data_IF_487770894358
#
_entry.id   IF_487770894358
#
_cell.length_a   1.000
_cell.length_b   1.000
_cell.length_c   1.000
_cell.angle_alpha   90.00
_cell.angle_beta   90.00
_cell.angle_gamma   90.00
#
_symmetry.space_group_name_H-M   'P 1'
#
loop_
_entity.id
_entity.type
_entity.pdbx_description
1 polymer ?
#
# COMPACT_ATOMS: atom_id res chain seq x y z
N UNK A 1 7.85 -34.93 11.30
CA UNK A 1 8.48 -33.52 11.68
C UNK A 1 6.91 -33.08 11.55
N UNK A 2 6.17 -31.64 12.00
CA UNK A 2 4.95 -31.56 11.66
C UNK A 2 4.82 -30.11 11.05
N UNK A 3 3.87 -29.63 10.43
CA UNK A 3 3.98 -28.96 9.80
C UNK A 3 3.67 -27.62 10.76
N UNK A 4 4.67 -26.08 10.64
CA UNK A 4 4.03 -25.26 11.22
C UNK A 4 4.01 -23.95 10.79
N UNK A 5 3.63 -22.86 11.47
CA UNK A 5 3.65 -21.73 11.23
C UNK A 5 5.00 -20.36 11.69
N UNK A 6 5.37 -19.89 10.68
CA UNK A 6 6.30 -18.67 11.24
C UNK A 6 5.78 -17.50 10.85
N UNK A 7 5.74 -16.26 12.21
CA UNK A 7 5.78 -15.12 11.60
C UNK A 7 6.38 -14.22 12.21
N UNK A 8 7.63 -14.49 12.94
CA UNK A 8 8.47 -13.74 13.64
C UNK A 8 9.54 -13.31 12.45
N UNK A 9 9.40 -12.41 11.66
CA UNK A 9 10.15 -11.97 10.69
C UNK A 9 9.14 -10.76 10.27
N UNK A 10 9.91 -9.46 9.69
CA UNK A 10 9.42 -8.23 9.60
C UNK A 10 8.73 -8.44 8.55
N UNK A 11 7.38 -7.75 8.57
CA UNK A 11 6.07 -7.79 7.91
C UNK A 11 5.10 -9.57 8.56
N UNK A 12 5.48 -10.37 8.75
CA UNK A 12 4.81 -11.28 9.20
C UNK A 12 3.76 -11.13 10.66
N UNK A 13 2.54 -11.59 9.89
CA UNK A 13 1.14 -11.32 10.66
C UNK A 13 0.53 -13.15 10.55
N UNK A 14 -0.04 -13.35 11.43
CA UNK A 14 -1.22 -14.51 11.42
C UNK A 14 -1.05 -14.59 13.50
N UNK A 15 -2.23 -15.18 13.52
CA UNK A 15 -2.18 -15.31 14.83
C UNK A 15 -3.58 -16.94 15.10
N UNK A 16 -3.92 -17.02 16.33
CA UNK A 16 -4.65 -18.13 16.06
C UNK A 16 -4.48 -19.43 15.55
N UNK A 17 -3.24 -19.59 15.58
CA UNK A 17 -2.85 -20.73 14.23
C UNK A 17 -3.25 -22.03 14.88
N UNK A 18 -4.14 -23.00 14.35
CA UNK A 18 -4.52 -24.14 14.12
C UNK A 18 -3.91 -25.22 13.87
N UNK A 19 -3.58 -26.27 13.53
CA UNK A 19 -2.78 -27.25 12.54
C UNK A 19 -2.89 -28.58 12.60
N UNK A 20 -4.15 -28.94 11.80
CA UNK A 20 -5.02 -30.31 11.65
C UNK A 20 -4.42 -31.07 10.77
N UNK A 21 -4.32 -32.55 10.95
CA UNK A 21 -3.87 -33.28 10.17
C UNK A 21 -4.85 -34.30 9.59
N UNK A 22 -5.17 -34.05 8.38
CA UNK A 22 -6.23 -35.29 7.95
C UNK A 22 -5.78 -36.87 7.20
N UNK A 23 -5.98 -37.67 6.68
CA UNK A 23 -5.57 -38.62 5.88
C UNK A 23 -4.88 -38.48 4.58
N UNK A 24 -5.50 -37.42 3.94
CA UNK A 24 -5.49 -36.65 2.39
C UNK A 24 -4.81 -35.20 2.42
N UNK A 25 -4.77 -34.02 3.64
CA UNK A 25 -4.10 -33.09 3.66
C UNK A 25 -4.09 -32.49 5.03
N UNK A 26 -3.48 -31.63 5.24
CA UNK A 26 -3.09 -30.66 6.62
C UNK A 26 -4.08 -29.74 6.37
N UNK A 27 -4.81 -29.22 7.48
CA UNK A 27 -5.19 -28.04 7.31
C UNK A 27 -4.98 -26.85 8.33
N UNK A 28 -4.69 -25.70 7.73
CA UNK A 28 -3.85 -24.36 8.43
C UNK A 28 -5.00 -23.46 9.06
N UNK A 29 -5.37 -23.48 9.42
CA UNK A 29 -6.42 -22.59 10.69
C UNK A 29 -5.77 -21.10 10.92
N UNK A 30 -5.92 -20.11 10.73
CA UNK A 30 -5.05 -18.77 10.67
C UNK A 30 -5.97 -17.61 10.91
N UNK A 31 -5.81 -16.86 11.77
CA UNK A 31 -6.69 -15.62 11.29
C UNK A 31 -5.77 -14.28 11.04
N UNK A 32 -6.02 -13.23 10.41
CA UNK A 32 -5.32 -12.14 10.39
C UNK A 32 -5.23 -11.06 11.42
N UNK A 33 -4.34 -10.84 12.37
CA UNK A 33 -4.01 -10.05 13.70
C UNK A 33 -4.33 -8.81 13.49
N UNK A 34 -5.21 -8.22 13.85
CA UNK A 34 -5.81 -6.81 13.68
C UNK A 34 -4.66 -5.71 14.83
N UNK A 35 -3.72 -6.32 15.77
CA UNK A 35 -2.85 -5.62 16.05
C UNK A 35 -3.21 -4.51 16.57
N UNK A 36 -3.86 -4.02 17.26
CA UNK A 36 -4.17 -2.76 17.61
C UNK A 36 -5.29 -1.51 16.80
N UNK A 37 -5.93 -2.13 15.23
CA UNK A 37 -6.27 -1.73 14.47
C UNK A 37 -7.81 -2.41 15.30
N UNK A 38 -8.77 -1.30 14.17
CA UNK A 38 -10.24 -2.26 14.11
C UNK A 38 -11.04 -2.95 13.46
N UNK A 39 -9.44 -3.19 12.18
CA UNK A 39 -10.12 -3.87 11.13
C UNK A 39 -8.65 -4.47 10.44
N UNK A 40 -8.98 -6.12 10.51
CA UNK A 40 -8.33 -6.63 10.18
C UNK A 40 -7.93 -7.29 8.94
N UNK A 41 -6.87 -7.24 7.97
CA UNK A 41 -7.11 -7.88 6.93
C UNK A 41 -5.33 -8.31 5.95
N UNK A 42 -4.30 -7.44 6.94
CA UNK A 42 -3.01 -8.33 6.14
C UNK A 42 -2.56 -9.40 6.95
N UNK A 43 -2.59 -10.64 6.81
CA UNK A 43 -1.69 -12.09 6.72
C UNK A 43 -0.48 -11.95 5.57
N UNK A 44 0.38 -12.57 6.71
CA UNK A 44 1.97 -12.34 6.02
C UNK A 44 2.89 -14.10 6.53
N UNK A 45 2.76 -15.61 6.48
CA UNK A 45 3.28 -16.29 7.25
C UNK A 45 4.34 -17.15 6.27
N UNK A 46 5.27 -18.00 6.81
CA UNK A 46 5.62 -18.93 6.44
C UNK A 46 4.98 -19.94 6.80
N UNK A 47 4.50 -21.23 6.03
CA UNK A 47 4.22 -22.67 5.93
C UNK A 47 5.55 -23.38 6.34
N UNK A 48 6.00 -24.21 7.24
CA UNK A 48 7.67 -24.91 7.48
C UNK A 48 7.05 -26.37 7.61
N UNK A 49 7.79 -27.47 7.38
CA UNK A 49 7.91 -28.67 7.45
C UNK A 49 6.85 -29.50 6.65
N UNK A 50 6.51 -28.39 6.07
CA UNK A 50 5.32 -29.32 5.37
C UNK A 50 5.83 -30.53 3.97
N UNK A 51 4.68 -31.49 3.69
CA UNK A 51 4.87 -32.73 2.87
C UNK A 51 4.41 -32.04 1.86
N UNK A 52 4.88 -32.92 0.75
CA UNK A 52 3.95 -32.68 -0.59
C UNK A 52 2.62 -33.19 -0.50
N UNK A 53 2.15 -32.96 0.83
CA UNK A 53 0.83 -33.13 1.12
C UNK A 53 0.16 -31.83 0.44
N UNK A 54 -1.09 -31.65 0.12
CA UNK A 54 -2.26 -30.70 -0.01
C UNK A 54 -2.15 -29.83 1.53
N UNK A 55 -2.34 -28.78 1.47
CA UNK A 55 -2.20 -27.89 2.63
C UNK A 55 -3.35 -26.89 1.92
N UNK A 56 -4.10 -26.74 3.14
CA UNK A 56 -5.57 -26.06 2.99
C UNK A 56 -5.28 -24.87 3.73
N UNK A 57 -5.43 -23.55 3.59
CA UNK A 57 -5.54 -22.67 4.14
C UNK A 57 -6.51 -22.32 4.25
N UNK A 58 -7.10 -21.64 5.64
CA UNK A 58 -8.24 -21.21 6.58
C UNK A 58 -8.35 -19.80 7.06
N UNK A 59 -8.46 -18.85 6.89
CA UNK A 59 -8.44 -17.53 7.29
C UNK A 59 -9.99 -17.60 8.08
N UNK A 60 -10.03 -18.12 9.49
CA UNK A 60 -11.05 -18.02 9.96
C UNK A 60 -11.82 -16.66 10.82
N UNK A 61 -11.25 -15.34 10.99
CA UNK A 61 -11.42 -14.61 10.81
C UNK A 61 -12.24 -13.61 9.84
N UNK A 62 -12.80 -14.19 8.61
CA UNK A 62 -13.33 -13.58 7.91
C UNK A 62 -13.96 -12.10 7.83
N UNK A 63 -15.15 -12.36 8.93
CA UNK A 63 -16.38 -11.24 9.20
C UNK A 63 -15.56 -10.11 10.07
N UNK A 64 -14.47 -10.56 10.77
CA UNK A 64 -13.77 -9.05 11.24
C UNK A 64 -12.36 -8.23 10.17
N UNK A 65 -12.56 -9.04 8.85
CA UNK A 65 -11.46 -8.29 7.82
C UNK A 65 -12.61 -7.77 7.30
N UNK A 66 -11.38 -6.28 6.47
CA UNK A 66 -12.07 -5.10 5.69
C UNK A 66 -12.98 -5.94 4.32
N UNK A 67 -14.20 -5.59 4.42
CA UNK A 67 -14.90 -6.39 3.02
C UNK A 67 -15.80 -7.70 2.88
N UNK A 68 -15.13 -8.01 4.51
CA UNK A 68 -14.98 -9.57 4.90
C UNK A 68 -16.25 -10.35 4.65
N UNK A 69 -17.61 -9.04 4.97
CA UNK A 69 -19.38 -9.27 4.71
C UNK A 69 -19.68 -9.29 2.97
N UNK A 70 -18.78 -8.98 2.11
CA UNK A 70 -18.85 -9.11 0.96
C UNK A 70 -18.94 -10.38 -0.03
N UNK A 71 -19.39 -10.89 -0.27
CA UNK A 71 -19.36 -12.12 -1.44
C UNK A 71 -18.25 -12.05 -2.50
N UNK A 72 -17.66 -10.99 -2.95
CA UNK A 72 -16.59 -10.69 -3.59
C UNK A 72 -15.16 -11.29 -2.56
N UNK A 73 -15.05 -11.67 -1.66
CA UNK A 73 -13.86 -11.94 -1.41
C UNK A 73 -13.71 -13.47 -1.51
N UNK A 74 -14.48 -13.72 -2.41
CA UNK A 74 -14.09 -15.24 -2.97
C UNK A 74 -13.08 -15.42 -4.27
N UNK A 75 -13.13 -13.93 -4.58
CA UNK A 75 -12.00 -13.10 -5.50
C UNK A 75 -10.95 -13.34 -4.96
N UNK A 76 -10.73 -12.79 -3.86
CA UNK A 76 -9.53 -12.28 -3.08
C UNK A 76 -8.58 -13.75 -3.61
N UNK A 77 -7.21 -13.52 -4.57
CA UNK A 77 -6.29 -14.19 -4.09
C UNK A 77 -5.05 -13.78 -3.63
N UNK A 78 -4.41 -14.28 -2.61
CA UNK A 78 -3.57 -14.41 -1.91
C UNK A 78 -2.72 -14.78 -3.00
N UNK A 79 -1.04 -14.27 -2.56
CA UNK A 79 -0.16 -15.02 -3.01
C UNK A 79 0.46 -15.74 -2.40
N UNK A 80 1.37 -16.80 -3.13
CA UNK A 80 2.33 -17.61 -2.57
C UNK A 80 3.67 -17.60 -3.03
N UNK A 81 4.63 -17.85 -2.43
CA UNK A 81 6.40 -18.05 -2.88
C UNK A 81 7.20 -19.59 -2.38
N UNK A 82 7.35 -20.26 -3.15
CA UNK A 82 8.19 -21.70 -2.58
C UNK A 82 9.82 -21.16 -2.70
N UNK A 83 10.72 -21.79 -2.48
CA UNK A 83 11.86 -21.72 -2.64
C UNK A 83 13.04 -21.29 -3.43
N UNK A 84 13.18 -20.52 -4.02
CA UNK A 84 13.81 -20.46 -5.22
C UNK A 84 12.74 -19.90 -6.00
N UNK A 85 11.52 -19.68 -6.26
CA UNK A 85 10.50 -19.21 -7.27
C UNK A 85 9.72 -17.79 -6.84
N UNK A 86 9.40 -17.43 -7.96
CA UNK A 86 9.21 -15.81 -7.59
C UNK A 86 7.02 -16.24 -6.96
N UNK A 87 6.74 -15.84 -6.72
CA UNK A 87 5.51 -14.52 -6.02
C UNK A 87 4.28 -15.41 -6.87
N UNK A 88 2.97 -16.12 -6.69
CA UNK A 88 2.29 -16.72 -7.62
C UNK A 88 0.96 -16.54 -7.08
N UNK A 89 -0.47 -15.85 -7.37
CA UNK A 89 -1.21 -15.95 -6.51
C UNK A 89 -1.86 -17.38 -6.80
N UNK A 90 -2.80 -17.74 -5.54
CA UNK A 90 -3.51 -18.74 -5.47
C UNK A 90 -4.75 -18.36 -6.27
N UNK A 91 -5.75 -19.85 -6.13
CA UNK A 91 -6.78 -19.61 -7.09
C UNK A 91 -7.89 -18.93 -5.80
N UNK A 92 -9.17 -19.10 -6.68
CA UNK A 92 -9.74 -18.28 -5.79
C UNK A 92 -10.11 -19.45 -5.00
N UNK A 93 -10.74 -17.88 -3.41
CA UNK A 93 -11.53 -18.53 -2.42
C UNK A 93 -12.53 -20.11 -2.21
N UNK A 94 -12.79 -20.44 -1.69
CA UNK A 94 -13.96 -20.93 -1.02
C UNK A 94 -14.19 -20.35 0.29
N UNK A 95 -15.32 -19.92 0.08
CA UNK A 95 -15.99 -19.34 1.62
C UNK A 95 -17.33 -20.51 1.74
N UNK A 96 -16.93 -20.72 3.02
CA UNK A 96 -17.89 -20.98 3.67
C UNK A 96 -18.37 -20.51 5.05
N UNK A 97 -19.59 -21.04 5.33
CA UNK A 97 -20.33 -20.20 6.12
C UNK A 97 -20.35 -21.45 7.60
N UNK A 98 -20.18 -21.39 8.73
CA UNK A 98 -20.07 -22.10 9.99
C UNK A 98 -21.44 -22.20 10.37
N UNK A 99 -22.30 -22.85 11.08
CA UNK A 99 -23.22 -23.38 11.65
C UNK A 99 -23.82 -21.98 12.61
N UNK A 100 -22.58 -21.17 13.33
CA UNK A 100 -22.88 -19.81 14.20
C UNK A 100 -23.11 -18.50 12.78
N UNK A 101 -22.59 -18.80 11.74
CA UNK A 101 -22.78 -17.75 11.12
C UNK A 101 -21.82 -17.21 10.80
N UNK A 102 -20.43 -17.21 11.61
CA UNK A 102 -19.52 -16.78 11.14
C UNK A 102 -18.44 -17.33 9.67
N UNK A 103 -17.99 -16.68 8.96
CA UNK A 103 -17.54 -16.96 7.71
C UNK A 103 -16.08 -17.33 7.36
N UNK A 104 -15.31 -17.86 6.90
CA UNK A 104 -14.26 -18.35 6.46
C UNK A 104 -13.78 -18.35 4.75
N UNK A 105 -12.65 -17.82 4.61
CA UNK A 105 -12.17 -18.42 3.82
C UNK A 105 -10.90 -19.26 3.37
N UNK A 106 -10.84 -20.66 2.30
CA UNK A 106 -10.09 -21.13 2.02
C UNK A 106 -9.28 -21.46 0.75
N UNK A 107 -8.42 -22.10 1.03
CA UNK A 107 -7.33 -21.65 -0.63
C UNK A 107 -6.49 -23.08 0.04
N UNK A 108 -6.23 -23.88 -1.47
CA UNK A 108 -6.00 -25.24 -1.55
C UNK A 108 -4.08 -25.04 -1.51
N UNK A 109 -3.21 -25.27 -1.37
CA UNK A 109 -1.67 -25.58 -2.13
C UNK A 109 -1.31 -26.80 -1.99
N UNK A 110 -0.27 -27.20 -2.91
CA UNK A 110 0.10 -28.44 -2.88
C UNK A 110 1.49 -28.04 -3.01
N UNK A 111 2.77 -27.88 -2.06
CA UNK A 111 3.65 -27.45 -2.18
C UNK A 111 4.83 -28.88 -2.89
N UNK A 112 5.63 -27.90 -3.40
CA UNK A 112 6.48 -28.90 -4.04
C UNK A 112 7.92 -29.04 -3.34
N UNK A 113 8.17 -28.11 -2.22
CA UNK A 113 9.56 -28.34 -0.83
C UNK A 113 8.73 -28.23 0.16
N UNK A 114 9.48 -28.29 0.96
CA UNK A 114 9.07 -28.54 2.64
C UNK A 114 9.10 -26.91 3.55
N UNK A 115 8.74 -25.96 2.72
CA UNK A 115 8.05 -24.65 2.92
C UNK A 115 7.85 -24.06 1.92
N UNK A 116 6.93 -23.04 2.20
CA UNK A 116 5.98 -21.67 1.47
C UNK A 116 6.01 -20.42 2.21
N UNK A 117 6.06 -19.42 2.09
CA UNK A 117 5.42 -18.39 2.20
C UNK A 117 4.30 -17.77 1.52
N UNK A 118 3.18 -17.68 2.49
CA UNK A 118 1.37 -16.81 2.15
C UNK A 118 1.72 -15.59 2.54
N UNK A 119 1.19 -14.46 1.72
CA UNK A 119 0.48 -13.21 1.94
C UNK A 119 -0.59 -12.68 1.40
N UNK A 120 -1.15 -12.30 1.60
CA UNK A 120 -2.58 -11.32 1.05
C UNK A 120 -2.31 -10.75 -0.63
N UNK A 121 -0.98 -10.29 -0.10
CA UNK A 121 -1.14 -9.89 -1.90
C UNK A 121 0.83 -9.60 -1.59
N UNK A 122 1.16 -8.81 -2.89
CA UNK A 122 3.35 -8.96 -3.00
C UNK A 122 3.33 -8.45 -1.64
N UNK A 123 4.05 -9.09 -0.36
CA UNK A 123 5.03 -7.99 0.73
C UNK A 123 6.30 -6.86 -0.49
N UNK A 124 5.66 -5.56 0.59
CA UNK A 124 6.52 -4.80 0.43
C UNK A 124 7.38 -4.29 1.70
N UNK A 125 8.82 -4.23 1.45
CA UNK A 125 9.23 -4.09 2.95
C UNK A 125 10.48 -2.86 2.61
N UNK A 126 11.58 -2.86 4.09
CA UNK A 126 12.72 -1.93 3.70
C UNK A 126 13.73 -2.67 2.91
N UNK A 127 14.14 -3.94 2.71
CA UNK A 127 14.56 -4.86 1.26
C UNK A 127 13.87 -4.38 0.29
N UNK A 128 13.02 -4.37 0.08
CA UNK A 128 12.36 -4.15 -1.65
C UNK A 128 12.74 -2.78 -1.81
N UNK A 129 12.61 -1.51 -0.81
CA UNK A 129 13.23 -0.29 -1.24
C UNK A 129 14.44 0.09 -1.19
N UNK A 130 15.53 -0.87 -0.72
CA UNK A 130 17.09 -0.80 -0.75
C UNK A 130 17.34 -1.54 -1.98
N UNK A 131 16.73 -2.41 -2.17
CA UNK A 131 16.70 -3.32 -4.34
C UNK A 131 16.55 -2.12 -4.96
N UNK A 132 15.17 -1.45 -4.71
CA UNK A 132 14.82 -0.33 -5.73
C UNK A 132 15.87 0.43 -5.75
N UNK A 133 16.30 1.24 -4.63
CA UNK A 133 17.53 2.00 -4.64
C UNK A 133 18.84 1.65 -5.32
N UNK A 134 19.08 0.47 -5.16
CA UNK A 134 20.70 0.16 -5.77
C UNK A 134 20.53 -0.19 -7.02
N UNK A 135 19.05 -0.23 -7.64
CA UNK A 135 19.00 -0.82 -8.98
C UNK A 135 18.74 0.96 -9.90
N UNK A 136 18.82 1.50 -8.94
CA UNK A 136 18.72 2.89 -9.64
C UNK A 136 19.99 3.55 -9.77
N UNK A 137 21.05 2.64 -9.34
CA UNK A 137 22.27 3.84 -9.40
C UNK A 137 22.21 4.76 -8.03
N UNK A 138 22.83 5.91 -8.47
CA UNK A 138 23.46 6.88 -7.37
C UNK A 138 21.83 8.45 -7.34
N UNK A 139 21.02 7.90 -8.54
CA UNK A 139 19.94 8.27 -8.89
C UNK A 139 19.00 9.22 -7.72
N UNK A 140 19.06 7.97 -6.54
CA UNK A 140 18.21 8.69 -5.40
C UNK A 140 18.78 8.63 -3.97
N UNK A 141 18.86 9.50 -3.77
CA UNK A 141 19.52 10.34 -2.31
C UNK A 141 18.71 9.54 -1.11
N UNK A 142 19.18 9.03 0.00
CA UNK A 142 18.79 8.24 1.08
C UNK A 142 19.30 8.86 2.05
N UNK A 143 17.70 9.72 2.86
CA UNK A 143 18.17 10.88 4.18
C UNK A 143 17.34 9.98 5.06
N UNK A 144 17.63 10.64 6.55
CA UNK A 144 16.40 9.52 7.84
C UNK A 144 16.27 11.23 8.68
N UNK A 145 15.13 11.52 7.95
CA UNK A 145 14.03 12.85 7.97
C UNK A 145 13.89 13.09 9.96
N UNK A 146 13.96 11.84 10.59
CA UNK A 146 13.81 11.58 11.70
C UNK A 146 13.82 10.20 12.22
N UNK A 147 13.20 10.01 13.69
CA UNK A 147 12.65 8.49 13.65
C UNK A 147 10.96 8.45 14.08
N UNK A 148 10.84 6.66 14.09
CA UNK A 148 9.37 6.57 14.23
C UNK A 148 9.17 6.79 15.63
N UNK A 149 8.20 6.26 16.19
CA UNK A 149 7.48 5.46 18.07
C UNK A 149 8.01 5.07 18.21
N UNK A 150 8.85 3.38 17.28
CA UNK A 150 9.24 2.72 17.83
C UNK A 150 10.51 2.32 17.44
N UNK A 151 11.68 4.17 17.09
CA UNK A 151 12.49 4.93 17.28
C UNK A 151 13.45 3.75 15.94
N UNK A 152 12.82 3.65 15.07
CA UNK A 152 13.15 2.84 14.02
C UNK A 152 13.59 4.87 12.89
N UNK A 153 14.90 4.66 12.40
CA UNK A 153 14.56 6.18 11.30
C UNK A 153 14.18 6.12 9.80
N UNK A 154 13.52 6.72 10.06
CA UNK A 154 12.17 7.11 8.86
C UNK A 154 12.85 7.81 7.55
N UNK A 155 13.02 6.63 6.60
CA UNK A 155 13.89 7.24 5.06
C UNK A 155 13.11 8.00 4.57
N UNK A 156 13.34 8.79 3.69
CA UNK A 156 12.98 9.59 2.82
C UNK A 156 14.13 9.82 1.18
N UNK A 157 13.73 9.26 0.45
CA UNK A 157 14.29 9.34 -0.96
C UNK A 157 14.30 10.83 -1.79
N UNK A 158 15.27 11.52 -2.41
CA UNK A 158 15.35 12.44 -3.13
C UNK A 158 16.09 12.39 -4.17
N UNK A 159 15.56 12.85 -5.34
CA UNK A 159 16.51 12.74 -6.48
C UNK A 159 17.27 14.11 -6.59
N UNK A 160 17.59 14.77 -5.67
CA UNK A 160 18.55 15.60 -5.77
C UNK A 160 18.37 15.83 -4.32
N UNK A 161 19.81 16.47 -3.65
CA UNK A 161 19.91 17.34 -2.13
C UNK A 161 19.91 18.62 -2.57
N UNK A 162 20.17 19.04 -3.75
CA UNK A 162 20.03 20.99 -4.01
C UNK A 162 18.49 21.27 -3.96
N UNK A 163 18.79 23.00 -3.37
CA UNK A 163 17.34 23.40 -3.86
C UNK A 163 17.33 24.12 -4.98
N UNK A 164 16.11 24.30 -5.85
CA UNK A 164 15.76 24.15 -6.97
C UNK A 164 14.60 24.95 -7.68
N UNK A 165 14.48 25.71 -8.46
CA UNK A 165 13.01 26.74 -9.25
C UNK A 165 12.43 25.54 -9.64
N UNK A 166 12.38 24.44 -10.07
CA UNK A 166 11.55 23.30 -10.53
C UNK A 166 10.14 23.04 -9.79
N UNK A 167 9.25 22.68 -10.25
CA UNK A 167 8.25 22.15 -9.47
C UNK A 167 8.48 21.18 -8.54
N UNK A 168 7.85 21.22 -7.40
CA UNK A 168 7.99 20.24 -6.53
C UNK A 168 6.43 18.93 -6.54
N UNK A 169 7.44 17.61 -6.42
CA UNK A 169 6.32 16.22 -6.41
C UNK A 169 6.46 16.01 -4.87
N UNK A 170 5.72 15.43 -4.26
CA UNK A 170 5.95 14.96 -2.90
C UNK A 170 5.09 13.81 -3.04
N UNK A 171 5.63 12.65 -2.75
CA UNK A 171 5.16 11.02 -2.44
C UNK A 171 4.85 10.39 -1.11
N UNK A 172 3.81 10.18 -1.13
CA UNK A 172 4.06 9.36 0.47
C UNK A 172 3.06 7.86 -0.01
N UNK A 173 3.51 6.85 0.71
CA UNK A 173 2.97 5.54 0.86
C UNK A 173 3.01 4.52 2.28
N UNK A 174 2.05 3.79 2.49
CA UNK A 174 2.05 3.17 3.74
C UNK A 174 2.01 3.73 4.60
N UNK A 175 1.21 4.69 4.52
CA UNK A 175 0.52 5.24 5.73
C UNK A 175 -0.46 4.40 6.59
N UNK A 176 -1.61 3.63 5.89
CA UNK A 176 -1.95 2.34 6.31
C UNK A 176 -0.71 0.87 5.92
N UNK A 177 -0.66 0.17 6.84
CA UNK A 177 1.25 -0.70 7.06
C UNK A 177 0.85 -1.64 5.83
N UNK A 178 0.17 -2.20 5.98
CA UNK A 178 -0.83 -3.32 5.13
C UNK A 178 -0.91 -3.29 3.53
N UNK A 179 -0.67 -1.87 3.37
CA UNK A 179 -1.33 -1.54 1.85
C UNK A 179 -0.06 -1.42 0.90
N UNK A 180 0.30 -2.43 0.37
CA UNK A 180 1.74 -2.80 -0.04
C UNK A 180 1.65 -2.67 -1.69
N UNK A 181 0.77 -2.81 -2.41
CA UNK A 181 0.27 -2.49 -3.97
C UNK A 181 0.47 -0.40 -3.88
N UNK A 182 0.32 -0.08 -3.29
CA UNK A 182 0.54 1.50 -3.77
C UNK A 182 2.41 1.23 -3.31
N UNK A 183 3.05 1.31 -2.59
CA UNK A 183 4.44 0.64 -2.87
C UNK A 183 5.61 0.37 -3.75
N UNK A 184 4.23 -1.10 -4.44
CA UNK A 184 5.21 -1.46 -5.80
C UNK A 184 4.59 -0.61 -7.06
N UNK A 185 3.63 -0.08 -6.76
CA UNK A 185 3.50 1.73 -7.53
C UNK A 185 4.36 2.85 -7.94
N UNK A 186 4.51 3.06 -6.48
CA UNK A 186 6.14 3.78 -5.91
C UNK A 186 7.05 3.53 -6.63
N UNK A 187 7.67 2.55 -6.43
CA UNK A 187 8.50 1.77 -6.70
C UNK A 187 8.82 1.62 -8.66
N UNK A 188 7.65 1.12 -9.37
CA UNK A 188 8.02 1.86 -10.59
C UNK A 188 8.07 2.80 -11.16
N UNK A 189 7.29 3.99 -10.04
CA UNK A 189 7.62 5.17 -10.47
C UNK A 189 9.11 5.76 -10.12
N UNK A 190 9.63 5.43 -8.97
CA UNK A 190 11.00 5.39 -8.83
C UNK A 190 12.18 4.89 -10.00
N UNK A 191 11.92 3.66 -10.09
CA UNK A 191 12.79 3.46 -11.76
C UNK A 191 12.41 4.39 -12.65
N UNK A 192 11.23 4.87 -12.92
CA UNK A 192 10.90 5.53 -13.96
C UNK A 192 11.63 6.75 -14.51
N UNK A 193 11.75 7.11 -12.72
CA UNK A 193 12.28 8.60 -12.47
C UNK A 193 13.93 8.63 -13.22
N UNK A 194 14.65 7.68 -12.57
CA UNK A 194 15.73 7.12 -12.16
C UNK A 194 16.60 6.92 -14.12
N UNK A 195 15.49 6.29 -14.78
CA UNK A 195 15.84 6.12 -16.19
C UNK A 195 15.80 7.25 -17.22
N UNK A 196 15.30 8.18 -17.13
CA UNK A 196 15.13 9.58 -17.63
C UNK A 196 14.55 10.59 -17.47
N UNK A 197 14.48 11.02 -15.72
CA UNK A 197 14.23 12.43 -15.27
C UNK A 197 15.30 13.01 -15.45
N UNK A 198 15.52 14.10 -15.69
CA UNK A 198 16.71 15.41 -14.91
C UNK A 198 15.98 15.82 -13.42
N UNK A 199 16.16 15.54 -12.30
CA UNK A 199 16.13 15.83 -11.10
C UNK A 199 16.15 17.98 -11.36
N UNK A 200 16.53 18.73 -12.48
CA UNK A 200 16.29 19.93 -12.73
C UNK A 200 15.26 20.25 -13.27
N UNK A 201 14.40 19.25 -13.56
CA UNK A 201 13.29 19.91 -14.73
C UNK A 201 12.00 19.25 -13.41
N UNK A 202 12.01 18.74 -12.29
CA UNK A 202 11.42 17.95 -11.21
C UNK A 202 12.02 17.52 -9.97
N UNK A 203 11.82 18.19 -8.77
CA UNK A 203 12.21 17.73 -7.61
C UNK A 203 11.18 16.81 -7.30
N UNK A 204 11.79 15.77 -6.69
CA UNK A 204 10.57 14.24 -5.99
C UNK A 204 11.42 14.13 -4.93
N UNK A 205 10.64 14.46 -4.14
CA UNK A 205 10.57 14.02 -2.39
C UNK A 205 9.99 13.04 -2.19
N UNK A 206 9.92 11.42 -1.43
CA UNK A 206 9.24 10.61 -1.11
C UNK A 206 9.76 9.71 -0.03
N UNK A 207 8.61 9.89 1.14
CA UNK A 207 8.79 9.04 2.13
C UNK A 207 7.67 7.64 1.73
N UNK A 208 8.40 6.50 1.69
CA UNK A 208 7.79 5.07 0.79
C UNK A 208 7.39 4.30 1.65
N UNK A 209 7.79 4.67 3.40
CA UNK A 209 7.19 3.97 4.59
C UNK A 209 6.95 4.40 5.56
N UNK A 210 5.84 5.26 5.35
CA UNK A 210 5.50 6.23 6.42
C UNK A 210 4.86 5.55 7.90
N UNK A 211 3.97 4.71 8.04
CA UNK A 211 3.72 3.94 8.82
C UNK A 211 4.91 2.83 9.16
N UNK A 212 6.33 3.12 9.22
CA UNK A 212 6.99 2.22 9.40
C UNK A 212 7.24 1.03 10.38
N UNK A 213 7.00 1.61 11.37
CA UNK A 213 6.61 0.43 12.57
C UNK A 213 5.76 -0.66 12.42
N UNK A 214 4.50 -0.12 11.96
CA UNK A 214 3.58 -0.88 11.33
C UNK A 214 3.75 -1.62 10.10
N UNK A 215 4.58 -1.38 9.43
CA UNK A 215 5.40 -2.49 8.34
C UNK A 215 6.28 -3.44 8.57
N UNK A 216 7.18 -3.23 9.58
CA UNK A 216 7.58 -4.40 10.04
C UNK A 216 7.15 -4.98 11.31
N UNK A 217 6.14 -4.30 11.78
CA UNK A 217 5.24 -5.82 12.88
C UNK A 217 4.71 -6.63 12.25
N UNK A 218 4.13 -5.93 10.78
CA UNK A 218 3.23 -6.66 10.67
C UNK A 218 1.52 -6.38 10.11
N UNK A 219 1.37 -5.51 10.65
CA UNK A 219 -0.07 -4.58 10.81
C UNK A 219 -0.86 -4.51 9.67
N UNK A 220 -2.10 -3.99 10.00
CA UNK A 220 -2.49 -3.62 8.81
C UNK A 220 -2.24 -1.95 8.49
N UNK A 221 -2.92 -1.53 10.07
CA UNK A 221 -2.32 -0.20 9.95
C UNK A 221 -3.49 1.07 9.57
N UNK A 222 -4.67 0.40 9.54
CA UNK A 222 -5.97 1.06 9.19
C UNK A 222 -6.98 1.18 10.60
N UNK A 223 -7.05 2.09 11.29
CA UNK A 223 -7.27 2.84 12.08
C UNK A 223 -6.53 2.22 13.59
N UNK A 224 -5.12 2.22 13.62
CA UNK A 224 -4.78 2.23 14.52
C UNK A 224 -4.65 2.45 15.47
N UNK A 225 -4.73 2.32 17.28
CA UNK A 225 -4.21 2.68 18.33
C UNK A 225 -3.00 3.80 18.31
N UNK A 226 -3.02 4.17 18.54
CA UNK A 226 -3.85 5.18 19.63
C UNK A 226 -4.50 5.69 18.06
N UNK A 227 -4.33 5.80 16.92
CA UNK A 227 -4.87 6.90 15.83
C UNK A 227 -4.09 6.65 14.29
N UNK A 228 -5.21 6.22 13.52
CA UNK A 228 -4.76 5.97 12.15
C UNK A 228 -3.98 7.19 11.48
N UNK A 229 -2.88 6.79 10.77
CA UNK A 229 -1.96 8.05 10.32
C UNK A 229 -2.75 8.76 9.51
N UNK A 230 -3.44 8.67 8.36
CA UNK A 230 -4.13 9.22 7.48
C UNK A 230 -5.17 9.94 8.24
N UNK A 231 -5.41 10.15 9.65
CA UNK A 231 -6.69 10.73 10.37
C UNK A 231 -5.15 11.73 11.37
N UNK A 232 -4.08 11.62 11.80
CA UNK A 232 -3.47 12.18 12.46
C UNK A 232 -2.48 13.64 12.18
N UNK A 233 -2.98 14.23 11.32
CA UNK A 233 -2.47 15.35 10.16
C UNK A 233 -3.31 16.35 10.45
N UNK A 234 -3.77 17.07 11.87
CA UNK A 234 -4.08 17.87 12.91
C UNK A 234 -3.05 18.55 12.81
N UNK A 235 -3.45 20.22 13.72
CA UNK A 235 -2.28 20.87 14.28
C UNK A 235 -2.25 21.08 15.69
N UNK A 236 -1.71 20.65 16.98
CA UNK A 236 -0.73 19.85 16.52
C UNK A 236 -1.02 18.56 15.86
N UNK A 237 0.38 17.82 15.55
CA UNK A 237 -0.40 16.78 14.87
C UNK A 237 -0.38 15.27 15.70
N UNK A 238 -0.84 14.33 15.56
CA UNK A 238 -1.25 13.37 16.75
C UNK A 238 -0.98 12.13 16.66
N UNK A 239 0.20 12.02 15.60
CA UNK A 239 1.42 10.86 15.72
C UNK A 239 3.01 11.69 15.65
N UNK A 240 3.25 10.86 15.89
CA UNK A 240 5.18 11.22 15.94
C UNK A 240 5.70 10.89 14.06
N UNK A 241 5.18 10.34 13.24
CA UNK A 241 5.46 10.12 11.91
C UNK A 241 4.63 11.47 10.86
N UNK A 242 3.57 11.46 11.71
CA UNK A 242 3.06 12.92 10.79
C UNK A 242 4.04 14.17 11.54
N UNK A 243 4.17 14.35 12.48
CA UNK A 243 4.97 15.61 13.17
C UNK A 243 6.39 15.10 12.19
N UNK A 244 6.83 14.16 12.19
CA UNK A 244 8.36 14.11 11.65
C UNK A 244 8.06 14.61 9.68
N UNK A 245 6.88 14.52 9.13
CA UNK A 245 6.63 13.69 8.16
C UNK A 245 6.26 15.65 7.59
N UNK A 246 5.24 16.21 8.48
CA UNK A 246 5.42 17.70 8.65
C UNK A 246 6.50 18.18 8.61
N UNK A 247 7.15 18.26 9.40
CA UNK A 247 8.78 19.03 9.19
C UNK A 247 9.60 18.67 8.12
N UNK A 248 9.52 17.44 7.54
CA UNK A 248 10.38 16.94 6.13
C UNK A 248 9.24 18.28 4.87
N UNK A 249 7.78 18.21 4.64
CA UNK A 249 7.58 18.92 3.75
C UNK A 249 7.29 19.92 3.74
N UNK A 250 8.09 20.88 5.39
CA UNK A 250 7.92 22.42 5.53
C UNK A 250 10.04 22.92 4.78
N UNK A 251 10.63 21.61 4.54
CA UNK A 251 11.64 21.66 4.12
C UNK A 251 11.51 21.36 3.01
N UNK A 252 10.78 20.49 2.34
CA UNK A 252 10.53 20.23 0.55
C UNK A 252 10.36 21.68 0.05
N UNK A 253 9.10 22.31 0.98
CA UNK A 253 8.92 23.43 0.29
C UNK A 253 9.61 24.60 0.21
N UNK A 254 10.87 24.72 0.78
CA UNK A 254 11.91 25.77 0.88
C UNK A 254 12.95 24.80 -0.22
N UNK A 255 12.83 24.20 -0.60
CA UNK A 255 13.70 23.35 -1.73
C UNK A 255 12.98 23.25 -3.10
N UNK A 256 11.77 23.63 -3.19
CA UNK A 256 11.26 23.24 -4.93
C UNK A 256 9.89 24.33 -4.64
N UNK A 257 9.51 24.94 -6.00
CA UNK A 257 7.92 25.13 -6.00
C UNK A 257 7.25 24.01 -5.40
N UNK A 258 6.39 23.86 -4.53
CA UNK A 258 5.09 23.29 -4.82
C UNK A 258 4.62 22.93 -5.42
N UNK A 259 3.59 21.70 -6.29
CA UNK A 259 3.55 21.77 -7.11
C UNK A 259 2.57 20.83 -7.28
N UNK A 260 2.63 19.46 -6.43
CA UNK A 260 1.64 18.43 -6.35
C UNK A 260 2.01 17.43 -5.46
N UNK A 261 1.17 16.85 -4.65
CA UNK A 261 1.82 15.40 -3.76
C UNK A 261 0.69 14.12 -3.84
N UNK A 262 1.24 13.12 -3.74
CA UNK A 262 0.31 12.16 -4.01
C UNK A 262 0.73 11.05 -2.71
N UNK A 263 -0.72 10.66 -1.99
CA UNK A 263 -1.02 10.08 -0.82
C UNK A 263 -1.16 8.23 -1.48
N UNK A 264 -0.49 6.91 -1.92
CA UNK A 264 -0.16 5.94 -2.13
C UNK A 264 -1.24 4.81 -1.14
N UNK A 265 -2.63 4.66 -1.55
CA UNK A 265 -3.03 3.67 -0.98
C UNK A 265 -3.90 2.65 -1.80
N UNK A 266 -4.79 1.29 -0.92
CA UNK A 266 -5.11 0.33 -1.45
C UNK A 266 -6.86 0.45 -0.85
N UNK A 267 -7.73 0.14 -1.92
CA UNK A 267 -8.83 0.20 -1.48
C UNK A 267 -9.48 -0.96 -0.44
N UNK A 268 -11.09 -1.32 -0.62
CA UNK A 268 -10.95 -3.34 -0.02
C UNK A 268 -10.07 -3.73 -0.38
N UNK A 269 -10.23 -5.48 -0.37
CA UNK A 269 -9.91 -6.37 -1.06
C UNK A 269 -10.13 -6.86 -2.45
N UNK A 270 -11.93 -6.35 -1.99
CA UNK A 270 -12.61 -6.85 -2.75
C UNK A 270 -13.14 -5.90 -4.13
N UNK A 271 -12.49 -4.90 -3.97
CA UNK A 271 -12.53 -3.81 -5.34
C UNK A 271 -11.33 -4.49 -6.49
N UNK A 272 -11.89 -4.54 -8.14
CA UNK A 272 -11.43 -5.57 -8.69
C UNK A 272 -11.57 -4.26 -9.79
N UNK A 273 -11.91 -3.17 -9.67
CA UNK A 273 -12.39 -2.62 -10.99
C UNK A 273 -11.49 -1.39 -11.51
N UNK A 274 -10.41 -1.98 -10.85
CA UNK A 274 -9.24 -1.00 -11.45
C UNK A 274 -8.47 0.38 -10.00
N UNK A 275 -7.82 1.08 -10.78
CA UNK A 275 -6.91 2.18 -9.51
C UNK A 275 -7.76 3.46 -9.73
N UNK A 276 -7.66 4.26 -8.99
CA UNK A 276 -8.97 5.64 -9.04
C UNK A 276 -8.18 6.66 -7.87
N UNK A 277 -8.81 7.98 -8.31
CA UNK A 277 -7.95 9.02 -7.84
C UNK A 277 -9.43 9.11 -6.39
N UNK A 278 -9.11 9.51 -4.79
CA UNK A 278 -10.04 10.49 -4.45
C UNK A 278 -10.04 11.65 -4.42
N UNK A 279 -11.41 12.20 -4.59
CA UNK A 279 -11.36 14.05 -4.56
C UNK A 279 -12.01 14.28 -2.93
N UNK A 280 -11.30 15.23 -3.17
CA UNK A 280 -11.78 16.04 -1.19
C UNK A 280 -13.16 15.77 -1.65
N UNK A 281 -13.89 15.81 -0.17
CA UNK A 281 -14.99 15.88 0.15
C UNK A 281 -15.84 17.09 0.13
N UNK A 282 -16.86 16.97 0.11
CA UNK A 282 -17.42 18.10 -0.40
C UNK A 282 -17.75 19.59 0.71
N UNK A 283 -17.40 19.38 1.95
CA UNK A 283 -16.78 19.99 3.17
C UNK A 283 -15.72 20.55 2.82
N UNK A 284 -15.13 19.85 1.98
CA UNK A 284 -13.69 20.74 1.36
C UNK A 284 -13.55 21.91 0.62
N UNK A 285 -12.51 23.20 0.60
CA UNK A 285 -13.38 24.29 -0.21
C UNK A 285 -12.98 23.94 -1.57
N UNK A 286 -13.67 24.39 -2.53
CA UNK A 286 -14.08 24.36 -3.35
C UNK A 286 -12.31 24.29 -4.56
N UNK A 287 -11.68 25.05 -3.95
CA UNK A 287 -10.75 24.94 -4.89
C UNK A 287 -9.96 24.08 -4.72
N UNK A 288 -9.99 23.32 -3.67
CA UNK A 288 -9.16 21.82 -3.45
C UNK A 288 -9.07 20.87 -3.98
N UNK A 289 -11.10 20.96 -4.56
CA UNK A 289 -11.42 19.82 -5.66
C UNK A 289 -11.47 19.54 -6.89
N UNK A 290 -11.33 21.53 -7.13
CA UNK A 290 -11.18 21.74 -8.41
C UNK A 290 -9.49 21.46 -8.92
N UNK A 291 -8.79 21.72 -7.93
CA UNK A 291 -7.39 21.25 -8.23
C UNK A 291 -7.05 19.79 -8.21
N UNK A 292 -7.64 18.99 -7.25
CA UNK A 292 -6.95 17.92 -7.50
C UNK A 292 -8.45 17.40 -9.08
N UNK A 293 -9.48 17.58 -9.46
CA UNK A 293 -9.88 17.33 -10.48
C UNK A 293 -9.01 17.69 -11.85
N UNK A 294 -8.21 18.66 -11.78
CA UNK A 294 -7.77 19.09 -12.39
C UNK A 294 -6.37 18.30 -12.84
N UNK A 295 -5.83 18.05 -11.84
CA UNK A 295 -4.77 17.22 -12.03
C UNK A 295 -4.73 16.16 -12.31
N UNK A 296 -6.12 14.97 -11.61
CA UNK A 296 -6.28 13.77 -12.04
C UNK A 296 -6.69 13.66 -13.69
N UNK A 297 -7.27 14.95 -14.07
CA UNK A 297 -7.51 15.39 -15.50
C UNK A 297 -6.30 15.13 -16.61
N UNK A 298 -4.78 15.83 -15.97
CA UNK A 298 -3.83 15.22 -16.62
C UNK A 298 -3.17 14.62 -16.54
N UNK A 299 -3.65 13.75 -15.62
CA UNK A 299 -2.57 12.49 -15.40
C UNK A 299 -3.17 11.22 -15.97
N UNK A 300 -4.71 11.19 -15.93
CA UNK A 300 -4.90 9.47 -16.12
C UNK A 300 -4.60 9.35 -17.64
N UNK A 301 -4.69 10.36 -18.43
CA UNK A 301 -4.40 9.65 -19.74
C UNK A 301 -3.64 8.84 -20.29
N UNK A 302 -2.61 8.78 -19.35
CA UNK A 302 -0.96 8.21 -19.61
C UNK A 302 -1.05 7.00 -18.75
N UNK A 303 -2.42 6.77 -17.94
CA UNK A 303 -2.27 5.53 -17.19
C UNK A 303 -3.27 4.67 -18.20
N UNK A 304 -2.63 3.00 -18.05
CA UNK A 304 -2.82 2.23 -18.71
C UNK A 304 -4.57 1.80 -18.20
N UNK A 305 -5.56 1.85 -19.41
CA UNK A 305 -6.53 1.74 -19.41
C UNK A 305 -7.48 0.38 -18.53
N UNK A 306 -6.59 -0.85 -18.75
CA UNK A 306 -6.39 -1.95 -18.26
C UNK A 306 -6.13 -2.10 -16.20
N UNK A 307 -5.86 -1.04 -15.94
CA UNK A 307 -5.29 -0.67 -14.49
C UNK A 307 -6.20 0.07 -14.23
N UNK A 308 -6.64 0.74 -14.89
CA UNK A 308 -7.05 2.30 -14.35
C UNK A 308 -9.07 2.15 -14.11
N UNK A 309 -9.51 2.57 -13.09
CA UNK A 309 -11.34 2.42 -13.20
C UNK A 309 -11.45 3.24 -13.95
N UNK A 310 -12.94 2.91 -15.04
CA UNK A 310 -13.46 3.78 -15.86
C UNK A 310 -14.38 4.87 -15.77
N UNK A 311 -14.02 5.11 -14.21
CA UNK A 311 -14.11 6.81 -14.09
C UNK A 311 -12.74 7.00 -12.77
N UNK A 312 -11.90 7.24 -13.12
CA UNK A 312 -10.50 7.92 -12.66
C UNK A 312 -10.78 8.34 -11.35
N UNK A 313 -12.16 9.11 -11.07
CA UNK A 313 -11.79 9.68 -9.51
C UNK A 313 -13.20 9.39 -9.10
N UNK A 314 -13.28 9.04 -7.90
CA UNK A 314 -14.39 8.73 -6.46
C UNK A 314 -14.30 9.92 -5.74
N UNK A 315 -15.45 9.70 -5.48
CA UNK A 315 -15.35 11.04 -3.89
C UNK A 315 -15.91 9.81 -2.97
N UNK A 316 -15.26 10.31 -1.78
CA UNK A 316 -15.30 9.43 -0.63
C UNK A 316 -17.20 9.98 0.46
N UNK A 317 -17.29 8.96 0.23
CA UNK A 317 -18.66 8.33 0.59
C UNK A 317 -18.97 7.59 1.27
N UNK A 318 -18.33 6.94 2.22
CA UNK A 318 -18.10 6.23 3.49
C UNK A 318 -18.06 6.89 4.41
N UNK A 319 -18.80 6.86 5.73
CA UNK A 319 -19.04 7.84 6.61
C UNK A 319 -17.48 7.35 7.43
N UNK A 320 -16.91 8.26 8.14
CA UNK A 320 -16.05 7.66 9.07
C UNK A 320 -16.05 7.92 10.53
N UNK A 321 -15.81 7.35 11.18
CA UNK A 321 -15.73 8.08 13.20
C UNK A 321 -14.55 9.20 13.28
N UNK A 322 -13.66 9.12 12.50
CA UNK A 322 -12.76 9.93 12.06
C UNK A 322 -13.17 11.47 11.06
N UNK A 323 -14.20 11.56 10.84
CA UNK A 323 -14.07 12.32 9.94
C UNK A 323 -13.65 14.11 10.38
N UNK A 324 -14.20 14.53 11.63
CA UNK A 324 -13.57 15.33 12.00
C UNK A 324 -12.00 15.62 11.98
N UNK A 325 -11.14 14.51 11.51
CA UNK A 325 -9.37 14.89 12.01
C UNK A 325 -8.95 14.72 10.24
N UNK A 326 -7.62 16.02 10.02
CA UNK A 326 -7.42 16.29 9.00
C UNK A 326 -6.54 14.93 8.40
N UNK A 327 -6.69 14.49 6.96
CA UNK A 327 -5.91 13.68 6.47
C UNK A 327 -4.45 14.29 5.81
N UNK A 328 -4.09 13.58 5.47
CA UNK A 328 -2.74 14.31 4.70
C UNK A 328 -3.62 15.19 3.22
N UNK A 329 -4.03 15.01 2.58
CA UNK A 329 -4.48 15.64 1.42
C UNK A 329 -5.23 17.17 1.93
N UNK A 330 -5.98 16.91 2.92
CA UNK A 330 -6.51 17.98 3.49
C UNK A 330 -5.46 18.97 4.65
N UNK A 331 -4.24 18.71 5.18
CA UNK A 331 -3.44 18.92 5.61
C UNK A 331 -2.15 19.69 4.39
N UNK A 332 -1.57 18.90 3.50
CA UNK A 332 -1.08 19.58 2.20
C UNK A 332 -1.88 20.59 1.69
N UNK A 333 -2.98 20.34 1.21
CA UNK A 333 -4.49 21.84 1.10
C UNK A 333 -4.08 23.24 1.84
N UNK A 334 -4.37 22.96 3.01
CA UNK A 334 -4.46 23.62 3.99
C UNK A 334 -2.86 24.30 3.89
N UNK A 335 -1.51 24.03 4.04
CA UNK A 335 -0.25 24.42 3.97
C UNK A 335 0.12 24.81 2.67
N UNK A 336 -0.28 24.31 1.69
CA UNK A 336 0.87 24.77 0.66
C UNK A 336 -0.20 25.44 -0.70
N UNK A 337 -1.40 24.81 -0.49
CA UNK A 337 -2.52 25.10 -1.77
C UNK A 337 -2.36 24.48 -2.70
N UNK A 338 -1.69 23.34 -2.87
CA UNK A 338 -1.36 22.48 -3.87
C UNK A 338 -2.02 21.17 -3.57
N UNK A 339 -3.09 20.85 -5.07
CA UNK A 339 -3.37 19.50 -4.82
C UNK A 339 -2.79 18.37 -4.05
N UNK A 340 -3.16 17.50 -3.13
CA UNK A 340 -2.63 15.77 -3.09
C UNK A 340 -3.91 14.78 -3.21
N UNK A 341 -3.27 13.84 -3.99
CA UNK A 341 -4.55 12.74 -4.71
C UNK A 341 -3.94 11.97 -4.08
N UNK A 342 -5.19 11.36 -2.91
CA UNK A 342 -5.20 9.38 -3.00
C UNK A 342 -5.67 8.77 -4.04
N UNK A 343 -4.33 8.19 -4.02
CA UNK A 343 -4.19 7.02 -5.37
C UNK A 343 -4.97 5.68 -4.51
N UNK A 344 -5.80 4.89 -5.11
CA UNK A 344 -6.13 3.80 -4.34
C UNK A 344 -5.57 2.61 -5.46
N UNK A 345 -5.31 1.50 -4.70
CA UNK A 345 -4.56 0.82 -5.68
C UNK A 345 -5.01 -1.03 -5.43
N UNK A 346 -5.89 -1.77 -6.29
CA UNK A 346 -6.54 -2.73 -6.58
C UNK A 346 -5.26 -3.83 -5.45
N UNK A 347 -5.72 -4.83 -4.22
CA UNK A 347 -4.67 -5.62 -4.16
C UNK A 347 -4.30 -6.81 -4.95
N UNK A 348 -5.33 -7.22 -5.93
CA UNK A 348 -5.59 -8.47 -6.65
C UNK A 348 -5.90 -8.69 -7.96
N UNK A 349 -6.65 -8.06 -8.37
CA UNK A 349 -6.97 -7.73 -10.35
C UNK A 349 -7.72 -6.44 -9.88
N UNK A 350 -7.33 -6.61 -11.46
CA UNK A 350 -8.02 -4.90 -12.27
C UNK A 350 -8.97 -5.65 -13.39
N UNK A 351 -10.52 -5.00 -13.68
CA UNK A 351 -11.17 -5.59 -14.31
C UNK A 351 -10.95 -7.13 -14.97
N UNK A 352 -11.01 -7.75 -13.82
CA UNK A 352 -10.73 -9.52 -13.73
C UNK A 352 -9.35 -10.09 -14.08
N UNK A 353 -8.39 -9.18 -14.30
CA UNK A 353 -6.74 -9.73 -14.64
C UNK A 353 -6.29 -9.50 -13.33
N UNK A 354 -5.92 -10.56 -12.85
CA UNK A 354 -4.26 -10.85 -11.97
C UNK A 354 -3.64 -9.82 -12.02
N UNK A 355 -3.46 -8.85 -11.01
CA UNK A 355 -2.14 -8.25 -11.20
C UNK A 355 -0.71 -8.24 -10.71
N UNK A 356 -0.01 -8.33 -11.59
CA UNK A 356 1.48 -8.51 -11.19
C UNK A 356 2.08 -7.56 -10.74
N UNK A 357 3.53 -7.88 -10.05
CA UNK A 357 4.16 -6.94 -10.02
C UNK A 357 4.93 -5.73 -11.08
N UNK A 358 5.19 -6.57 -12.32
CA UNK A 358 5.40 -5.45 -13.06
C UNK A 358 4.20 -4.94 -13.75
N UNK A 359 2.89 -5.14 -13.13
CA UNK A 359 1.71 -4.08 -13.61
C UNK A 359 1.46 -2.67 -12.93
N UNK A 360 1.80 -3.50 -11.52
CA UNK A 360 2.20 -2.18 -10.45
C UNK A 360 2.81 -1.31 -10.94
N UNK A 361 4.59 -1.89 -11.65
CA UNK A 361 5.39 -1.23 -11.83
C UNK A 361 5.32 -0.04 -13.08
N UNK A 362 4.45 -1.24 -14.03
CA UNK A 362 4.12 -0.34 -15.06
C UNK A 362 3.23 1.13 -14.94
N UNK A 363 2.27 1.62 -14.05
CA UNK A 363 1.27 1.75 -13.59
C UNK A 363 2.23 2.96 -12.54
N UNK A 364 3.29 2.46 -11.95
CA UNK A 364 3.84 3.34 -11.56
C UNK A 364 4.80 4.44 -12.50
N UNK A 365 5.49 3.72 -13.47
CA UNK A 365 5.98 4.22 -14.63
C UNK A 365 5.20 5.34 -15.75
N UNK A 366 3.84 5.19 -16.06
CA UNK A 366 2.67 5.71 -16.40
C UNK A 366 2.44 6.70 -15.52
N UNK A 367 2.03 6.87 -14.18
CA UNK A 367 1.54 7.92 -12.77
C UNK A 367 2.84 8.71 -13.67
N UNK A 368 4.13 8.72 -13.62
CA UNK A 368 5.41 9.70 -13.61
C UNK A 368 5.40 10.01 -14.99
N UNK A 369 4.65 9.72 -15.93
CA UNK A 369 4.43 10.17 -17.42
C UNK A 369 3.50 11.32 -17.34
N UNK A 370 1.91 11.01 -16.72
CA UNK A 370 1.07 11.81 -16.65
C UNK A 370 1.60 12.57 -15.79
N UNK A 371 2.34 12.69 -14.26
CA UNK A 371 2.22 13.83 -13.75
C UNK A 371 3.68 15.04 -14.30
N UNK A 372 4.08 14.46 -15.18
CA UNK A 372 5.40 15.30 -16.33
C UNK A 372 4.35 15.72 -17.06
N UNK A 373 3.36 15.37 -17.71
CA UNK A 373 2.65 15.75 -18.77
C UNK A 373 1.51 16.91 -18.59
N UNK A 374 1.34 16.47 -17.14
CA UNK A 374 0.34 17.38 -16.38
C UNK A 374 1.27 18.74 -16.13
N UNK A 375 2.28 18.76 -15.28
CA UNK A 375 3.31 19.80 -14.81
C UNK A 375 4.18 20.49 -16.26
N UNK A 376 3.67 19.93 -17.26
CA UNK A 376 4.94 19.90 -18.48
C UNK A 376 6.34 19.90 -18.23
N UNK A 377 6.53 19.44 -17.80
CA UNK A 377 8.49 19.24 -17.46
C UNK A 377 8.41 17.74 -18.60
N UNK A 378 9.52 17.59 -18.76
CA UNK A 378 10.46 16.76 -20.19
C UNK A 378 10.17 15.29 -19.45
N UNK A 379 10.21 14.73 -19.97
CA UNK A 379 10.94 13.23 -19.15
C UNK A 379 11.05 12.05 -20.35
#
# INVERSE_FOLDING_TARGET
>A
MSLHIQTDFPGGNACAIDVRQTADRDIVYFSADPRGGTEALWFYFRVVECSERPVELVLSNLDTCLGGDSEQWGNVRPVIREAGSTWQHLPNAQIDTLADGRRQAAWTVTPRYDSFECALCFPYGLGDLEMTRASCSDYWHLDLIGVTSGGRPLPRLSNTPAATEAPGLYLVARQHAGETPGSWVLDGLLRRAASGLDPADLLIWTVPLAHLDGVVAGEYGKDPFPWDLNRAWTNPPMRHETRVITSDLTRWAQQAKPALAIDFHAPSPTEAEGAYFFIPREERPMASRTAAQKAVKGIAPALPKALLHVKPTRQVAYPSRWDATATLDAHIWDQFKIPCLALEIPYTSSHHTLLTRDQYHRLGATLLEGICAHLKVPL
#
